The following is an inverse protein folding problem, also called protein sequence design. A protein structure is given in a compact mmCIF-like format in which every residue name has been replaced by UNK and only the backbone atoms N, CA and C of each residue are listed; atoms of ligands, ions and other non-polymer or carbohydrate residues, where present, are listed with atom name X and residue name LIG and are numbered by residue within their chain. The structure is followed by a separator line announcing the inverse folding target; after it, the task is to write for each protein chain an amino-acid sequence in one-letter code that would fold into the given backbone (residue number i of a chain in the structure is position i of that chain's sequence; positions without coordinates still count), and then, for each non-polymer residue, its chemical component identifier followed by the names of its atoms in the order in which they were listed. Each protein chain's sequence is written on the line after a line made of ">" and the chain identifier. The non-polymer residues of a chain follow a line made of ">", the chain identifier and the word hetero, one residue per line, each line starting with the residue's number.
data_IF_202201212102
#
_entry.id   IF_202201212102
#
_cell.length_a   1.000
_cell.length_b   1.000
_cell.length_c   1.000
_cell.angle_alpha   90.00
_cell.angle_beta   90.00
_cell.angle_gamma   90.00
#
_symmetry.space_group_name_H-M   'P 1'
#
loop_
_entity.id
_entity.type
_entity.pdbx_description
1 polymer ?
#
# COMPACT_ATOMS: atom_id res chain seq x y z
N UNK A 1 -8.86 1.80 37.76
CA UNK A 1 -9.74 1.67 37.20
C UNK A 1 -8.94 1.20 35.59
N UNK A 2 -8.85 -0.33 35.34
CA UNK A 2 -8.35 -0.83 34.01
C UNK A 2 -9.57 -0.51 32.91
N UNK A 3 -9.78 0.54 32.01
CA UNK A 3 -10.31 0.63 30.92
C UNK A 3 -10.26 -0.38 30.14
N UNK A 4 -11.13 -1.56 30.49
CA UNK A 4 -11.64 -2.65 29.04
C UNK A 4 -12.52 -1.68 28.44
N UNK A 5 -12.36 -1.99 27.14
CA UNK A 5 -13.29 -1.22 26.16
C UNK A 5 -14.82 -2.00 26.40
N UNK A 6 -15.60 -1.16 26.15
CA UNK A 6 -17.07 -1.75 25.94
C UNK A 6 -17.49 -2.53 24.99
N UNK A 7 -17.26 -2.26 24.08
CA UNK A 7 -17.32 -3.80 23.00
C UNK A 7 -15.63 -4.25 22.66
N UNK A 8 -15.91 -5.93 22.35
CA UNK A 8 -14.56 -6.73 21.83
C UNK A 8 -14.42 -6.37 20.82
N UNK A 9 -12.97 -6.22 20.86
CA UNK A 9 -11.88 -6.32 19.75
C UNK A 9 -10.72 -7.18 19.75
N UNK A 10 -10.26 -7.64 18.59
CA UNK A 10 -8.69 -8.24 18.55
C UNK A 10 -7.91 -7.19 17.84
N UNK A 11 -6.82 -7.49 18.84
CA UNK A 11 -5.41 -6.76 18.14
C UNK A 11 -4.91 -8.00 16.91
N UNK A 12 -4.41 -7.39 15.62
CA UNK A 12 -3.76 -8.30 14.80
C UNK A 12 -2.56 -7.39 14.33
N UNK A 13 -1.53 -8.10 14.34
CA UNK A 13 -0.10 -7.25 13.45
C UNK A 13 -0.02 -7.75 12.43
N UNK A 14 -0.16 -6.65 11.42
CA UNK A 14 0.23 -6.75 9.81
C UNK A 14 1.63 -6.09 9.56
N UNK A 15 2.62 -7.40 8.80
CA UNK A 15 3.93 -6.63 9.05
C UNK A 15 4.18 -6.06 10.30
N UNK A 16 4.68 -4.51 10.54
CA UNK A 16 5.40 -4.21 11.81
C UNK A 16 4.45 -3.48 12.24
N UNK A 17 3.03 -3.53 12.09
CA UNK A 17 2.24 -2.50 12.53
C UNK A 17 0.80 -3.32 13.12
N UNK A 18 0.43 -2.68 14.29
CA UNK A 18 -0.48 -3.70 15.45
C UNK A 18 -1.77 -2.55 15.18
N UNK A 19 -3.02 -3.35 14.80
CA UNK A 19 -4.50 -2.78 14.76
C UNK A 19 -5.33 -3.84 15.69
N UNK A 20 -6.36 -2.46 16.04
CA UNK A 20 -7.36 -3.40 16.52
C UNK A 20 -8.91 -3.40 16.74
N UNK A 21 -8.77 -4.66 15.37
CA UNK A 21 -10.61 -4.53 14.73
C UNK A 21 -11.69 -4.83 15.80
N UNK A 22 -12.81 -4.41 15.36
CA UNK A 22 -14.08 -4.27 16.13
C UNK A 22 -15.22 -4.97 14.89
N UNK A 23 -16.05 -5.30 15.53
CA UNK A 23 -17.13 -5.52 14.70
C UNK A 23 -18.03 -4.26 14.61
N UNK A 24 -18.22 -3.93 13.40
CA UNK A 24 -19.19 -2.36 13.52
C UNK A 24 -20.19 -2.73 13.98
N UNK A 25 -21.28 -3.94 13.83
CA UNK A 25 -22.81 -4.50 14.34
C UNK A 25 -22.74 -4.34 15.86
N UNK A 26 -21.55 -4.69 16.64
CA UNK A 26 -21.23 -4.46 17.93
C UNK A 26 -21.37 -3.07 18.74
N UNK A 27 -21.23 -2.17 17.81
CA UNK A 27 -21.36 -0.72 18.14
C UNK A 27 -22.82 -0.54 17.86
N UNK A 28 -23.38 0.89 18.95
CA UNK A 28 -24.75 1.42 18.59
C UNK A 28 -25.34 1.92 17.15
N UNK A 29 -26.34 1.28 16.24
CA UNK A 29 -26.83 2.14 15.35
C UNK A 29 -27.14 3.35 15.44
N UNK A 30 -27.68 3.92 16.40
CA UNK A 30 -27.89 5.44 16.24
C UNK A 30 -26.70 6.60 16.22
N UNK A 31 -26.67 7.34 15.29
CA UNK A 31 -25.51 8.16 14.87
C UNK A 31 -24.91 9.08 16.11
N UNK A 32 -25.45 9.29 16.90
CA UNK A 32 -25.33 9.67 18.20
C UNK A 32 -24.83 8.99 19.32
N UNK A 33 -24.87 8.30 19.14
CA UNK A 33 -24.48 7.21 20.11
C UNK A 33 -23.43 6.27 19.81
N UNK A 34 -23.84 6.06 18.39
CA UNK A 34 -22.24 5.19 17.67
C UNK A 34 -20.56 6.35 17.57
N UNK A 35 -21.01 7.55 17.44
CA UNK A 35 -20.24 8.29 17.78
C UNK A 35 -19.77 8.77 19.36
N UNK A 36 -20.15 8.70 20.10
CA UNK A 36 -19.95 8.72 21.56
C UNK A 36 -19.14 7.30 21.92
N UNK A 37 -20.21 6.06 21.63
CA UNK A 37 -19.68 4.61 21.63
C UNK A 37 -17.75 4.02 20.75
N UNK A 38 -17.84 5.50 19.90
CA UNK A 38 -16.48 4.71 18.92
C UNK A 38 -15.83 6.29 19.98
N UNK A 39 -15.90 7.25 20.07
CA UNK A 39 -14.92 8.09 20.90
C UNK A 39 -14.47 7.50 22.40
N UNK A 40 -15.15 6.70 23.17
CA UNK A 40 -15.01 6.27 24.61
C UNK A 40 -14.15 4.83 23.82
N UNK A 41 -14.52 4.02 23.25
CA UNK A 41 -13.76 2.67 22.79
C UNK A 41 -12.02 2.92 22.25
N UNK A 42 -12.26 4.20 21.73
CA UNK A 42 -10.75 4.85 20.83
C UNK A 42 -9.69 5.14 22.22
N UNK A 43 -10.57 6.07 23.23
CA UNK A 43 -10.19 6.49 23.85
C UNK A 43 -9.48 5.29 25.06
N UNK A 44 -10.67 3.90 25.55
CA UNK A 44 -9.78 2.84 26.32
C UNK A 44 -9.56 1.93 25.57
N UNK A 45 -8.55 1.82 24.45
CA UNK A 45 -8.23 1.68 23.59
C UNK A 45 -6.50 1.66 23.47
N UNK A 46 -6.38 3.16 23.13
CA UNK A 46 -5.06 3.93 23.53
C UNK A 46 -4.59 3.85 24.76
N UNK A 47 -5.46 3.66 26.14
CA UNK A 47 -4.91 4.06 27.29
C UNK A 47 -4.58 2.43 27.16
N UNK A 48 -4.51 1.49 26.76
CA UNK A 48 -3.76 0.51 27.11
C UNK A 48 -1.92 0.18 26.70
N UNK A 49 -1.36 -0.82 27.50
CA UNK A 49 0.19 -1.04 27.27
C UNK A 49 0.26 -1.00 26.04
N UNK A 50 -0.09 -1.21 25.16
CA UNK A 50 0.03 -1.94 23.94
C UNK A 50 -0.50 -1.68 22.93
N UNK A 51 -0.75 0.09 23.08
CA UNK A 51 -1.51 1.07 22.29
C UNK A 51 -1.46 0.52 20.72
N UNK A 52 -2.52 0.15 20.03
CA UNK A 52 -2.47 0.14 18.76
C UNK A 52 -1.92 0.96 17.90
N UNK A 53 -1.65 0.72 16.78
CA UNK A 53 -1.41 2.43 15.56
C UNK A 53 -3.01 2.54 14.83
N UNK A 54 -4.03 1.17 14.76
CA UNK A 54 -5.24 1.56 14.20
C UNK A 54 -6.33 1.57 14.88
N UNK A 55 -7.27 1.66 14.46
CA UNK A 55 -8.50 0.91 15.12
C UNK A 55 -9.61 1.08 13.79
N UNK A 56 -9.74 -0.06 14.02
CA UNK A 56 -10.54 -0.82 12.50
C UNK A 56 -12.25 -1.32 12.78
N UNK A 57 -13.12 -0.78 12.19
CA UNK A 57 -14.46 -1.63 11.92
C UNK A 57 -14.40 -2.48 10.90
N UNK A 58 -15.16 -3.21 10.69
CA UNK A 58 -14.94 -4.48 9.96
C UNK A 58 -16.80 -5.22 10.17
N UNK A 59 -17.25 -4.67 9.08
CA UNK A 59 -19.16 -5.32 9.02
C UNK A 59 -19.00 -6.42 7.50
N UNK A 60 -19.99 -7.33 7.28
CA UNK A 60 -20.54 -8.02 6.14
C UNK A 60 -20.89 -6.40 5.58
N UNK A 61 -20.72 -6.63 4.06
CA UNK A 61 -21.16 -5.75 3.24
C UNK A 61 -22.45 -5.71 2.72
N UNK A 62 -23.04 -4.81 2.08
CA UNK A 62 -24.59 -4.79 1.69
C UNK A 62 -24.49 -4.86 0.24
N UNK A 63 -23.17 -4.31 -0.46
CA UNK A 63 -22.91 -4.41 -1.82
C UNK A 63 -22.67 -6.06 -2.69
N UNK A 64 -23.51 -6.24 -3.67
CA UNK A 64 -23.14 -7.56 -4.26
C UNK A 64 -21.90 -7.83 -4.60
N UNK A 65 -21.15 -8.90 -4.67
CA UNK A 65 -19.72 -9.19 -5.09
C UNK A 65 -18.56 -8.83 -3.80
N UNK A 66 -19.11 -8.43 -2.77
CA UNK A 66 -18.14 -7.94 -1.60
C UNK A 66 -18.77 -8.40 -0.79
N UNK A 67 -17.32 -9.05 0.41
CA UNK A 67 -17.90 -10.05 1.58
C UNK A 67 -17.96 -9.02 2.64
N UNK A 68 -16.82 -7.73 2.70
CA UNK A 68 -16.59 -7.16 4.10
C UNK A 68 -16.79 -6.00 2.98
N UNK A 69 -17.01 -4.75 4.64
CA UNK A 69 -16.60 -3.61 4.32
C UNK A 69 -15.93 -2.85 5.31
N UNK A 70 -14.72 -2.18 5.58
CA UNK A 70 -13.50 -2.02 5.85
C UNK A 70 -13.24 -0.61 6.07
N UNK A 71 -13.50 -0.09 7.61
CA UNK A 71 -12.98 1.45 7.99
C UNK A 71 -11.82 1.68 8.79
N UNK A 72 -10.83 2.47 8.27
CA UNK A 72 -9.84 2.55 9.76
C UNK A 72 -10.69 4.13 10.62
N UNK A 73 -10.63 4.24 11.25
CA UNK A 73 -12.10 5.12 12.70
C UNK A 73 -10.98 5.90 13.26
N UNK A 74 -9.56 5.36 13.44
CA UNK A 74 -8.25 5.84 14.29
C UNK A 74 -6.46 5.57 13.48
N UNK A 75 -6.00 6.12 13.21
CA UNK A 75 -6.13 7.72 13.29
C UNK A 75 -7.27 8.28 12.59
N UNK A 76 -7.29 9.75 13.20
CA UNK A 76 -8.27 10.05 12.22
C UNK A 76 -7.65 10.82 11.12
N UNK A 77 -8.13 10.52 9.72
CA UNK A 77 -7.25 10.04 8.73
C UNK A 77 -7.42 11.52 8.03
N UNK A 78 -6.52 11.99 7.07
CA UNK A 78 -6.65 13.51 6.18
C UNK A 78 -7.11 12.36 5.09
N UNK A 79 -7.69 13.15 3.97
CA UNK A 79 -7.07 12.86 2.63
C UNK A 79 -6.42 12.24 1.84
N UNK A 80 -4.42 12.99 2.05
CA UNK A 80 -3.29 12.70 2.22
C UNK A 80 -3.07 11.54 2.56
N UNK A 81 -3.04 11.03 3.89
CA UNK A 81 -3.31 9.91 4.50
C UNK A 81 -3.46 8.74 4.40
N UNK A 82 -5.00 8.90 4.25
CA UNK A 82 -5.88 7.30 3.91
C UNK A 82 -5.85 6.57 3.62
N UNK A 83 -4.88 6.67 2.33
CA UNK A 83 -4.87 5.54 1.49
C UNK A 83 -3.30 4.55 2.16
N UNK A 84 -2.34 5.24 2.78
CA UNK A 84 -1.26 4.44 3.36
C UNK A 84 -1.58 3.90 4.60
N UNK A 85 -2.52 4.74 5.52
CA UNK A 85 -3.04 4.35 6.96
C UNK A 85 -4.12 3.26 6.84
N UNK A 86 -4.61 3.45 5.22
CA UNK A 86 -5.72 2.09 5.23
C UNK A 86 -4.65 0.30 4.56
N UNK A 87 -4.29 1.06 3.59
CA UNK A 87 -3.34 -0.32 3.42
C UNK A 87 -2.38 -1.12 4.34
N UNK A 88 -1.99 -0.35 5.32
CA UNK A 88 -1.08 -0.94 6.16
C UNK A 88 -1.46 -2.18 7.07
N UNK A 89 -2.75 -2.24 7.04
CA UNK A 89 -3.72 -3.02 8.07
C UNK A 89 -4.42 -3.80 7.70
N UNK A 90 -4.58 -3.82 6.04
CA UNK A 90 -5.92 -3.94 5.59
C UNK A 90 -5.81 -5.51 5.16
N UNK A 91 -4.78 -6.49 5.67
CA UNK A 91 -4.64 -7.93 5.49
C UNK A 91 -5.76 -8.21 7.47
N UNK A 92 -5.18 -7.69 8.00
CA UNK A 92 -5.72 -7.77 9.14
C UNK A 92 -7.42 -7.78 9.16
N UNK A 93 -8.10 -7.25 8.49
CA UNK A 93 -9.54 -6.97 8.19
C UNK A 93 -10.31 -8.62 7.82
N UNK A 94 -10.17 -9.49 6.89
CA UNK A 94 -9.94 -10.27 6.42
C UNK A 94 -9.65 -11.40 7.68
N UNK A 95 -8.43 -11.51 8.37
CA UNK A 95 -7.59 -12.20 9.02
C UNK A 95 -9.41 -12.38 10.15
N UNK A 96 -9.39 -10.98 10.55
CA UNK A 96 -10.39 -10.74 11.61
C UNK A 96 -11.64 -11.50 11.66
N UNK A 97 -12.11 -11.22 10.23
CA UNK A 97 -13.54 -12.05 9.77
C UNK A 97 -13.45 -13.73 9.62
N UNK A 98 -12.02 -13.94 9.26
CA UNK A 98 -11.93 -15.42 9.51
C UNK A 98 -12.06 -16.00 10.83
N UNK A 99 -10.90 -15.40 11.73
CA UNK A 99 -11.18 -15.99 13.16
C UNK A 99 -12.43 -15.87 14.11
N UNK A 100 -12.84 -14.61 13.86
CA UNK A 100 -14.48 -14.32 14.52
C UNK A 100 -15.50 -15.05 14.32
N UNK A 101 -15.74 -15.74 12.52
CA UNK A 101 -16.41 -16.25 12.18
C UNK A 101 -17.66 -15.33 11.24
N UNK A 102 -17.23 -14.07 11.10
CA UNK A 102 -17.78 -13.45 10.25
C UNK A 102 -17.96 -13.70 8.86
N UNK A 103 -17.09 -14.10 8.45
CA UNK A 103 -17.52 -14.77 6.74
C UNK A 103 -16.58 -16.35 7.42
N UNK A 104 -17.05 -17.04 6.69
CA UNK A 104 -17.16 -18.73 6.54
C UNK A 104 -16.41 -18.63 5.53
N UNK A 105 -15.20 -19.32 5.23
CA UNK A 105 -14.90 -20.42 4.27
C UNK A 105 -13.38 -21.13 4.42
N UNK A 106 -14.30 -22.33 3.16
CA UNK A 106 -13.98 -23.45 3.30
C UNK A 106 -13.06 -24.49 2.38
N UNK A 107 -11.97 -24.85 2.33
CA UNK A 107 -10.80 -25.05 1.56
C UNK A 107 -9.25 -25.18 2.25
N UNK A 108 -8.57 -25.03 1.32
CA UNK A 108 -7.52 -24.68 1.60
C UNK A 108 -6.84 -23.63 1.48
N UNK A 109 -7.94 -23.13 0.81
CA UNK A 109 -7.62 -21.46 0.21
C UNK A 109 -8.91 -20.33 0.13
N UNK A 110 -8.84 -19.45 0.57
CA UNK A 110 -9.97 -18.50 0.49
C UNK A 110 -9.55 -16.88 -0.51
N UNK A 111 -10.84 -16.83 -0.25
CA UNK A 111 -10.32 -15.13 -1.52
C UNK A 111 -11.92 -14.26 -0.78
N UNK A 112 -11.70 -13.10 -0.26
CA UNK A 112 -12.05 -12.21 0.44
C UNK A 112 -12.73 -10.52 -0.54
N UNK A 113 -13.44 -10.48 -0.81
CA UNK A 113 -13.39 -9.04 -1.17
C UNK A 113 -13.91 -8.27 -0.02
N UNK A 114 -13.35 -7.07 -0.12
CA UNK A 114 -12.87 -5.92 0.88
C UNK A 114 -13.65 -5.16 0.13
N UNK A 115 -14.14 -3.91 0.77
CA UNK A 115 -14.45 -2.26 0.12
C UNK A 115 -13.82 -1.53 1.19
N UNK A 116 -13.04 -1.23 1.00
CA UNK A 116 -12.05 0.28 1.85
C UNK A 116 -13.06 1.43 1.85
N UNK A 117 -13.72 1.66 2.83
CA UNK A 117 -14.79 2.81 3.01
C UNK A 117 -14.41 4.02 2.62
N UNK A 118 -12.69 4.62 3.48
CA UNK A 118 -12.33 5.41 3.52
C UNK A 118 -11.63 6.09 1.84
N UNK A 119 -11.32 4.89 1.40
CA UNK A 119 -10.94 5.36 -0.05
C UNK A 119 -11.66 4.83 -1.56
N UNK A 120 -13.02 4.19 -0.83
CA UNK A 120 -13.87 3.48 -2.19
C UNK A 120 -12.99 2.73 -2.63
N UNK A 121 -12.13 2.03 -2.39
CA UNK A 121 -10.98 0.50 -3.20
C UNK A 121 -12.04 -0.26 -3.00
N UNK A 122 -11.88 -1.46 -3.47
CA UNK A 122 -11.54 -2.69 -3.65
C UNK A 122 -10.73 -3.54 -3.69
N UNK A 123 -10.61 -4.32 -2.80
CA UNK A 123 -9.56 -5.38 -2.67
C UNK A 123 -9.87 -6.59 -2.19
N UNK A 124 -9.39 -7.86 -3.32
CA UNK A 124 -9.10 -9.23 -2.48
C UNK A 124 -8.47 -9.67 -2.11
N UNK A 125 -8.45 -10.13 -1.28
CA UNK A 125 -7.41 -10.86 0.12
C UNK A 125 -7.41 -12.49 0.11
N UNK A 126 -6.58 -12.71 -0.42
CA UNK A 126 -6.54 -14.32 -0.66
C UNK A 126 -5.43 -15.15 0.45
N UNK A 127 -5.71 -15.64 0.90
CA UNK A 127 -5.39 -16.64 1.85
C UNK A 127 -4.97 -18.06 2.22
N UNK A 128 -4.05 -18.45 2.26
CA UNK A 128 -4.04 -20.34 2.53
C UNK A 128 -4.78 -20.09 4.23
N UNK A 129 -5.63 -21.49 3.72
CA UNK A 129 -6.81 -21.76 5.21
C UNK A 129 -5.99 -23.10 5.40
N UNK A 130 -6.42 -23.49 7.14
CA UNK A 130 -5.78 -24.77 7.52
C UNK A 130 -7.51 -24.46 8.42
N UNK A 131 -8.40 -25.13 8.40
CA UNK A 131 -9.50 -25.50 9.18
C UNK A 131 -10.04 -24.36 9.57
N UNK A 132 -10.28 -23.87 8.04
CA UNK A 132 -10.86 -22.51 7.86
C UNK A 132 -10.38 -21.06 8.45
N UNK A 133 -9.23 -21.31 9.28
CA UNK A 133 -8.59 -20.07 9.33
C UNK A 133 -7.51 -19.87 8.73
N UNK A 134 -6.62 -18.78 8.88
CA UNK A 134 -5.33 -18.16 8.38
C UNK A 134 -4.73 -19.71 8.52
N UNK A 135 -3.75 -19.93 7.76
CA UNK A 135 -2.22 -21.07 8.03
C UNK A 135 -1.47 -20.25 8.54
N UNK A 136 -1.21 -20.55 9.55
CA UNK A 136 -0.20 -19.21 10.29
C UNK A 136 1.51 -20.22 10.09
N UNK A 137 1.28 -21.62 9.73
CA UNK A 137 2.25 -22.00 9.50
C UNK A 137 2.87 -22.60 8.12
N UNK A 138 2.24 -21.94 7.30
CA UNK A 138 2.66 -22.01 5.68
C UNK A 138 3.88 -21.93 5.65
N UNK A 139 5.26 -22.82 4.70
CA UNK A 139 6.10 -22.55 4.56
C UNK A 139 6.83 -21.62 3.43
N UNK A 140 5.88 -21.17 2.51
CA UNK A 140 6.38 -19.14 2.27
C UNK A 140 7.05 -18.81 3.44
N UNK A 141 6.44 -18.56 4.77
CA UNK A 141 6.54 -17.43 5.59
C UNK A 141 7.37 -18.25 6.60
N UNK A 142 7.73 -19.40 6.75
CA UNK A 142 8.43 -20.04 7.63
C UNK A 142 9.78 -19.96 7.23
N UNK A 143 10.31 -19.52 6.40
CA UNK A 143 11.37 -19.31 5.50
C UNK A 143 12.33 -17.73 5.68
N UNK A 144 11.11 -16.86 6.22
CA UNK A 144 11.72 -15.62 7.02
C UNK A 144 12.15 -15.88 8.58
N UNK A 145 12.15 -16.68 9.22
CA UNK A 145 12.41 -16.86 10.61
C UNK A 145 11.64 -16.01 11.75
N UNK A 146 10.69 -15.83 11.23
CA UNK A 146 10.19 -14.76 12.01
C UNK A 146 8.74 -15.17 13.03
N UNK A 147 9.16 -16.48 13.24
CA UNK A 147 7.79 -17.13 13.40
C UNK A 147 6.54 -17.66 13.08
N UNK A 148 5.13 -18.18 13.51
CA UNK A 148 4.33 -18.76 13.03
C UNK A 148 3.90 -17.05 12.39
N UNK A 149 3.44 -17.17 11.28
CA UNK A 149 2.96 -16.00 10.59
C UNK A 149 1.96 -16.46 9.26
N UNK A 150 1.26 -16.19 8.74
CA UNK A 150 0.67 -15.91 7.67
C UNK A 150 0.70 -15.18 6.62
N UNK A 151 0.71 -15.41 5.09
CA UNK A 151 1.27 -14.51 3.87
C UNK A 151 -0.36 -14.46 3.44
N UNK A 152 -0.88 -12.97 3.04
CA UNK A 152 -2.10 -12.53 2.43
C UNK A 152 -1.29 -11.53 1.65
N UNK A 153 -2.24 -12.11 0.16
CA UNK A 153 -2.02 -11.20 -1.23
C UNK A 153 -3.45 -10.20 -0.90
N UNK A 154 -2.79 -8.85 -0.93
CA UNK A 154 -4.07 -7.68 -1.02
C UNK A 154 -4.09 -7.10 -2.40
N UNK A 155 -4.58 -7.55 -3.16
CA UNK A 155 -5.21 -7.20 -4.57
C UNK A 155 -6.00 -6.25 -4.68
N UNK A 156 -5.63 -5.20 -5.70
CA UNK A 156 -6.36 -3.40 -4.98
C UNK A 156 -6.89 -3.84 -6.56
N UNK A 157 -8.04 -3.17 -6.95
CA UNK A 157 -8.94 -2.87 -8.19
C UNK A 157 -8.74 -1.69 -8.68
N UNK A 158 -8.80 -1.46 -10.13
CA UNK A 158 -9.38 -0.22 -10.61
C UNK A 158 -7.80 0.89 -10.45
N UNK A 159 -6.80 0.57 -10.28
CA UNK A 159 -5.48 1.37 -10.07
C UNK A 159 -5.00 2.24 -11.36
N UNK A 160 -4.87 1.26 -12.48
CA UNK A 160 -4.30 1.32 -13.40
C UNK A 160 -4.62 3.10 -14.19
N UNK A 161 -4.63 3.84 -13.92
CA UNK A 161 -4.72 5.29 -14.15
C UNK A 161 -5.60 5.89 -13.55
N UNK A 162 -5.84 6.00 -12.55
CA UNK A 162 -6.89 6.20 -11.40
C UNK A 162 -7.50 7.68 -11.04
N UNK A 163 -5.84 8.03 -11.24
CA UNK A 163 -6.26 9.81 -11.03
C UNK A 163 -5.98 10.34 -12.22
N UNK A 164 -4.87 10.14 -13.25
CA UNK A 164 -4.79 10.38 -14.25
C UNK A 164 -5.21 10.02 -15.50
N UNK A 165 -6.25 9.35 -15.09
CA UNK A 165 -6.92 8.37 -16.55
C UNK A 165 -6.34 7.75 -17.27
N UNK A 166 -5.14 7.27 -17.13
CA UNK A 166 -4.12 6.36 -18.21
C UNK A 166 -3.10 6.39 -17.10
N UNK A 167 -2.45 4.54 -17.14
CA UNK A 167 -1.21 3.88 -16.55
C UNK A 167 0.12 4.88 -17.14
N UNK A 168 0.72 5.25 -17.87
CA UNK A 168 0.84 5.90 -18.42
C UNK A 168 0.58 7.70 -19.12
N UNK A 169 0.75 8.61 -17.91
CA UNK A 169 -0.53 9.95 -18.12
C UNK A 169 0.29 10.76 -19.17
N UNK A 170 1.41 10.87 -19.70
CA UNK A 170 2.11 11.44 -20.62
C UNK A 170 1.56 11.21 -21.55
N UNK A 171 1.45 9.79 -22.02
CA UNK A 171 1.24 9.49 -23.04
C UNK A 171 2.57 8.52 -23.68
N UNK A 172 3.83 8.83 -23.05
CA UNK A 172 5.33 8.46 -23.02
C UNK A 172 5.60 7.48 -22.10
N UNK A 173 6.69 6.50 -22.58
CA UNK A 173 6.95 5.63 -21.80
C UNK A 173 8.26 6.92 -20.83
N UNK A 174 9.15 7.45 -21.46
CA UNK A 174 10.30 8.46 -21.06
C UNK A 174 9.87 10.03 -21.45
N UNK A 175 9.79 10.89 -20.73
CA UNK A 175 9.64 12.06 -20.41
C UNK A 175 10.59 12.68 -20.44
N UNK A 176 11.01 13.81 -20.34
CA UNK A 176 12.50 14.70 -19.80
C UNK A 176 11.91 15.75 -19.17
N UNK A 177 12.71 16.41 -17.83
CA UNK A 177 12.50 17.55 -17.41
C UNK A 177 13.67 17.98 -16.41
N UNK A 178 13.99 18.87 -16.23
CA UNK A 178 15.57 19.57 -16.41
C UNK A 178 16.70 18.88 -16.55
N UNK A 179 16.38 18.30 -17.91
CA UNK A 179 17.41 17.60 -18.60
C UNK A 179 17.34 16.29 -18.13
N UNK A 180 16.29 15.82 -17.21
CA UNK A 180 16.92 14.24 -16.61
C UNK A 180 15.68 13.30 -17.13
N UNK A 181 15.93 12.04 -17.47
CA UNK A 181 15.05 11.30 -17.91
C UNK A 181 14.44 10.22 -16.52
N UNK A 182 12.51 10.92 -17.29
CA UNK A 182 11.63 10.69 -16.18
C UNK A 182 10.60 8.96 -16.98
N UNK A 183 9.83 8.73 -16.17
CA UNK A 183 8.83 7.44 -16.64
C UNK A 183 7.69 8.26 -15.46
N UNK A 184 6.69 9.13 -15.96
CA UNK A 184 5.78 9.00 -15.37
C UNK A 184 4.29 8.11 -15.36
N UNK A 185 3.89 7.84 -14.41
CA UNK A 185 3.54 6.17 -13.81
C UNK A 185 2.17 6.63 -13.20
N UNK A 186 0.40 6.18 -13.49
CA UNK A 186 -0.49 5.98 -12.23
C UNK A 186 -0.91 4.78 -12.46
N UNK A 187 -0.33 3.71 -10.92
CA UNK A 187 -1.05 2.95 -10.60
C UNK A 187 -1.12 2.57 -9.36
N UNK A 188 -2.37 3.89 -9.30
CA UNK A 188 -3.05 4.48 -7.91
C UNK A 188 -2.44 5.25 -6.92
N UNK A 189 -1.30 6.25 -7.62
CA UNK A 189 -0.77 6.84 -6.97
C UNK A 189 -0.01 7.41 -8.32
N UNK A 190 -0.24 8.67 -8.65
CA UNK A 190 0.53 9.44 -9.92
C UNK A 190 2.38 9.62 -9.09
N UNK A 191 3.55 8.61 -9.90
CA UNK A 191 4.49 8.98 -9.75
C UNK A 191 4.87 9.36 -10.78
N UNK A 192 6.59 10.01 -10.38
CA UNK A 192 7.64 10.10 -11.61
C UNK A 192 8.86 9.50 -11.01
N UNK A 193 9.01 8.46 -11.68
CA UNK A 193 10.47 7.28 -11.50
C UNK A 193 11.45 8.04 -12.68
N UNK A 194 12.40 8.42 -11.88
CA UNK A 194 13.92 8.78 -11.77
C UNK A 194 14.93 7.72 -11.64
N UNK A 195 16.22 8.00 -12.50
CA UNK A 195 17.37 7.00 -11.73
C UNK A 195 18.03 7.82 -10.69
N UNK A 196 18.47 7.30 -9.96
CA UNK A 196 19.28 7.83 -8.54
C UNK A 196 20.45 8.06 -9.31
N UNK A 197 21.11 7.55 -10.35
CA UNK A 197 22.35 7.42 -10.44
C UNK A 197 22.24 9.02 -11.53
N UNK A 198 21.40 9.02 -11.96
CA UNK A 198 21.37 10.66 -12.70
C UNK A 198 21.51 11.81 -11.86
N UNK A 199 21.38 11.38 -10.56
CA UNK A 199 21.77 12.88 -9.34
C UNK A 199 23.03 12.70 -9.09
N UNK A 200 23.60 11.57 -9.30
CA UNK A 200 25.28 11.06 -8.28
C UNK A 200 24.35 10.75 -7.01
N UNK A 201 23.43 9.81 -7.03
CA UNK A 201 23.35 9.28 -5.27
C UNK A 201 23.83 8.23 -5.36
N UNK A 202 24.79 8.19 -4.58
CA UNK A 202 25.17 6.94 -3.94
C UNK A 202 24.16 6.54 -2.58
N UNK A 203 24.60 5.06 -2.20
CA UNK A 203 24.10 4.90 -0.96
C UNK A 203 24.35 5.14 -0.02
N UNK A 204 25.21 5.95 0.15
CA UNK A 204 25.67 6.06 1.24
C UNK A 204 25.49 7.74 2.32
N UNK A 205 24.29 8.51 0.83
CA UNK A 205 23.98 9.73 1.56
C UNK A 205 22.32 9.31 2.21
N UNK A 206 22.47 9.86 3.63
CA UNK A 206 21.23 9.97 4.99
C UNK A 206 20.21 10.82 4.22
N UNK A 207 18.72 10.87 4.58
CA UNK A 207 17.85 11.31 4.52
C UNK A 207 18.02 13.46 4.48
N UNK A 208 18.56 13.39 6.22
CA UNK A 208 18.64 14.12 6.44
C UNK A 208 20.08 15.40 5.75
N UNK A 209 20.50 14.66 4.94
CA UNK A 209 21.96 15.11 3.84
C UNK A 209 20.80 15.53 2.96
N UNK A 210 20.28 14.87 2.20
CA UNK A 210 19.56 15.17 1.01
C UNK A 210 18.47 16.42 1.06
N UNK A 211 17.58 16.36 2.17
CA UNK A 211 16.84 17.47 2.64
C UNK A 211 17.30 18.47 3.07
N UNK A 212 18.76 18.42 3.19
CA UNK A 212 19.40 19.73 3.43
C UNK A 212 19.95 20.27 2.48
N UNK A 213 20.00 19.28 1.12
CA UNK A 213 20.65 20.00 -0.01
C UNK A 213 19.34 20.76 -0.81
N UNK A 214 19.69 21.92 -0.70
CA UNK A 214 18.56 23.19 -1.37
C UNK A 214 18.64 23.10 -2.66
N UNK A 215 19.43 22.79 -3.61
CA UNK A 215 19.71 23.12 -4.79
C UNK A 215 18.81 21.54 -5.65
N UNK A 216 19.79 20.52 -4.99
CA UNK A 216 18.57 19.07 -4.94
C UNK A 216 17.53 19.25 -4.61
N UNK A 217 17.02 19.77 -3.87
CA UNK A 217 15.68 19.81 -3.38
C UNK A 217 14.72 20.80 -4.29
N UNK A 218 15.12 21.81 -4.70
CA UNK A 218 14.80 23.08 -6.04
C UNK A 218 15.04 22.21 -6.97
N UNK A 219 15.85 21.56 -7.88
CA UNK A 219 15.44 20.47 -8.73
C UNK A 219 14.31 19.40 -9.29
N UNK A 220 14.30 18.48 -7.72
CA UNK A 220 13.25 17.62 -7.59
C UNK A 220 11.98 18.42 -7.82
N UNK A 221 11.75 19.70 -7.15
CA UNK A 221 10.57 20.38 -7.19
C UNK A 221 9.90 21.03 -8.55
N UNK A 222 10.95 21.33 -9.19
CA UNK A 222 11.28 21.48 -10.95
C UNK A 222 10.61 21.02 -11.68
N UNK A 223 11.27 19.48 -11.42
CA UNK A 223 10.83 18.12 -12.33
C UNK A 223 8.98 17.98 -11.65
N UNK A 224 8.91 18.05 -10.34
CA UNK A 224 7.99 17.88 -9.59
C UNK A 224 6.75 18.14 -10.63
N UNK A 225 6.47 20.04 -10.13
CA UNK A 225 5.72 20.57 -11.13
C UNK A 225 5.16 20.44 -12.47
N UNK A 226 6.63 20.06 -13.41
CA UNK A 226 6.49 20.44 -14.96
C UNK A 226 6.18 18.88 -15.15
N UNK A 227 6.30 17.75 -14.68
CA UNK A 227 6.09 16.59 -14.61
C UNK A 227 4.48 16.44 -14.08
N UNK A 228 4.12 17.16 -12.86
CA UNK A 228 2.37 16.82 -12.96
C UNK A 228 1.53 17.72 -13.42
N UNK A 229 2.07 19.02 -14.30
CA UNK A 229 1.41 19.17 -15.57
C UNK A 229 1.46 18.67 -17.00
N UNK A 230 2.45 17.85 -17.25
CA UNK A 230 2.48 16.71 -17.83
C UNK A 230 1.77 15.55 -18.13
N UNK A 231 1.52 15.36 -16.71
CA UNK A 231 0.46 14.35 -16.18
C UNK A 231 -0.74 14.74 -16.38
N UNK A 232 -1.67 16.26 -16.54
CA UNK A 232 -2.78 16.38 -16.33
C UNK A 232 -3.25 16.92 -15.08
N UNK A 233 -2.32 17.19 -14.16
CA UNK A 233 -2.98 17.11 -12.50
C UNK A 233 -2.84 18.58 -12.41
N UNK A 234 -2.59 19.42 -13.37
CA UNK A 234 -2.93 20.85 -13.37
C UNK A 234 -2.06 21.53 -12.50
N UNK A 235 -2.46 22.98 -11.60
CA UNK A 235 -1.28 23.19 -10.21
C UNK A 235 -1.35 22.54 -9.06
N UNK A 236 -0.01 21.42 -8.97
CA UNK A 236 0.48 20.74 -8.02
C UNK A 236 1.19 21.31 -7.14
N UNK A 237 1.51 22.97 -6.82
CA UNK A 237 2.45 23.36 -5.98
C UNK A 237 2.47 23.16 -4.62
N UNK A 238 0.66 22.87 -4.66
CA UNK A 238 0.15 22.68 -3.09
C UNK A 238 0.22 21.50 -2.44
N UNK A 239 0.05 20.65 -3.68
CA UNK A 239 -0.56 18.96 -3.51
C UNK A 239 0.48 18.03 -3.64
N UNK A 240 0.52 17.23 -3.12
CA UNK A 240 1.28 15.87 -2.30
C UNK A 240 1.79 15.29 -3.27
N UNK A 241 0.86 14.87 -4.94
CA UNK A 241 0.93 14.43 -5.88
C UNK A 241 1.27 15.34 -6.85
N UNK A 242 2.21 14.99 -7.87
CA UNK A 242 2.94 13.06 -7.80
C UNK A 242 3.88 13.22 -7.25
N UNK A 243 4.32 11.55 -6.65
CA UNK A 243 5.20 11.54 -5.91
C UNK A 243 6.55 11.56 -6.73
N UNK A 244 7.87 11.63 -6.17
CA UNK A 244 9.11 11.40 -6.51
C UNK A 244 9.80 10.24 -6.19
N UNK A 245 9.92 9.26 -7.01
CA UNK A 245 10.89 8.20 -6.73
C UNK A 245 12.40 7.89 -7.31
N UNK A 246 12.70 7.92 -6.69
CA UNK A 246 14.48 7.92 -7.26
C UNK A 246 14.98 6.67 -7.10
N UNK A 247 15.23 5.60 -8.06
CA UNK A 247 15.30 4.22 -8.20
C UNK A 247 16.71 3.65 -8.61
N UNK A 248 17.06 2.79 -7.79
CA UNK A 248 18.48 2.12 -8.41
C UNK A 248 18.02 0.56 -8.16
N UNK A 249 19.17 -0.36 -8.58
CA UNK A 249 18.94 -1.68 -8.34
C UNK A 249 19.02 -2.19 -7.22
N UNK A 250 18.59 -3.18 -6.61
CA UNK A 250 18.09 -4.18 -5.17
C UNK A 250 19.31 -5.04 -5.60
N UNK A 251 19.39 -5.48 -4.36
CA UNK A 251 20.88 -6.16 -3.71
C UNK A 251 20.42 -7.75 -4.75
N UNK A 252 18.83 -7.90 -4.54
CA UNK A 252 18.71 -9.24 -5.37
C UNK A 252 17.98 -9.30 -6.65
N UNK A 253 17.63 -10.40 -7.67
CA UNK A 253 16.94 -10.41 -8.67
C UNK A 253 15.26 -9.98 -8.36
N UNK A 254 14.80 -9.04 -9.63
CA UNK A 254 13.57 -8.31 -9.30
C UNK A 254 13.60 -7.29 -7.65
N UNK A 255 14.45 -7.12 -7.30
CA UNK A 255 14.07 -6.07 -6.84
C UNK A 255 14.84 -4.16 -7.01
N UNK A 256 13.73 -3.57 -6.40
CA UNK A 256 14.34 -2.23 -6.88
C UNK A 256 14.37 -1.50 -5.34
N UNK A 257 15.46 -0.48 -4.97
CA UNK A 257 16.11 0.03 -4.34
C UNK A 257 15.22 1.89 -4.47
N UNK A 258 14.07 2.01 -3.68
CA UNK A 258 13.41 3.54 -3.64
C UNK A 258 13.19 4.46 -2.51
N UNK A 259 14.03 5.83 -3.54
CA UNK A 259 13.67 6.63 -2.23
C UNK A 259 12.48 7.79 -2.85
N UNK A 260 11.32 7.87 -1.89
CA UNK A 260 10.37 8.40 -2.44
C UNK A 260 10.56 9.94 -1.55
N UNK A 261 10.06 10.51 -2.15
CA UNK A 261 9.73 12.60 -2.01
C UNK A 261 8.23 12.38 -2.31
N UNK A 262 7.93 13.28 -1.13
CA UNK A 262 7.13 13.98 -1.39
C UNK A 262 6.95 15.72 -1.19
N UNK A 263 6.51 16.34 -1.93
CA UNK A 263 7.07 18.00 -1.77
C UNK A 263 8.04 17.71 -1.78
N UNK A 264 9.26 17.29 -2.45
CA UNK A 264 10.79 17.49 -2.46
C UNK A 264 11.25 17.13 -0.87
N UNK A 265 10.76 16.55 0.26
CA UNK A 265 10.81 15.86 1.46
C UNK A 265 10.92 14.37 0.93
N UNK A 266 12.07 13.69 1.65
CA UNK A 266 12.43 12.33 1.56
C UNK A 266 11.56 11.97 2.25
N UNK A 267 11.13 11.15 2.17
CA UNK A 267 10.11 10.08 3.12
C UNK A 267 11.14 8.35 3.70
N UNK A 268 11.34 8.36 4.48
CA UNK A 268 12.37 6.83 4.64
C UNK A 268 11.08 6.08 4.08
N UNK A 269 10.18 5.57 4.12
CA UNK A 269 9.28 4.51 3.55
C UNK A 269 8.90 5.08 2.14
N UNK A 270 8.38 3.77 1.29
CA UNK A 270 7.87 4.22 0.06
C UNK A 270 6.49 3.46 0.26
N UNK A 271 5.24 4.21 0.32
CA UNK A 271 4.29 4.06 0.54
C UNK A 271 3.66 2.76 -0.64
N UNK A 272 3.02 2.34 -0.55
CA UNK A 272 2.19 0.74 -1.03
C UNK A 272 1.48 1.55 -2.22
N UNK A 273 1.08 2.50 -2.92
CA UNK A 273 0.28 2.73 -3.68
C UNK A 273 1.63 3.23 -4.54
N UNK A 274 2.57 3.84 -4.00
CA UNK A 274 3.70 4.64 -5.00
C UNK A 274 4.46 3.25 -5.24
N UNK A 275 4.81 1.94 -4.42
CA UNK A 275 5.54 1.03 -4.97
C UNK A 275 4.43 0.46 -6.30
N UNK A 276 3.26 0.39 -5.58
CA UNK A 276 2.90 -0.26 -7.01
C UNK A 276 2.86 -0.10 -8.38
N UNK A 277 2.85 1.72 -8.33
CA UNK A 277 3.20 2.45 -9.64
C UNK A 277 4.72 2.07 -10.05
N UNK A 278 5.72 2.66 -9.02
CA UNK A 278 6.85 2.18 -9.31
C UNK A 278 7.62 0.94 -10.11
N UNK A 279 6.38 -0.22 -9.89
CA UNK A 279 6.52 -1.82 -10.41
C UNK A 279 5.90 -1.83 -11.28
N UNK A 280 4.68 -0.83 -11.46
CA UNK A 280 4.38 -1.18 -12.81
C UNK A 280 5.00 -0.37 -14.17
N UNK A 281 5.95 0.89 -13.89
CA UNK A 281 6.65 1.81 -14.07
C UNK A 281 7.85 0.42 -14.85
N UNK A 282 8.50 -0.16 -14.29
CA UNK A 282 9.74 -1.24 -14.05
C UNK A 282 9.23 -2.44 -15.28
N UNK A 283 8.22 -2.79 -15.65
CA UNK A 283 7.34 -3.84 -16.57
C UNK A 283 7.58 -3.11 -18.14
N UNK A 284 7.61 -1.91 -18.13
CA UNK A 284 8.04 -1.48 -19.65
C UNK A 284 9.01 -1.30 -19.75
N UNK A 285 9.32 -1.66 -21.25
CA UNK A 285 10.55 -1.82 -22.06
C UNK A 285 11.68 -0.87 -22.69
N UNK A 286 10.56 0.33 -22.21
CA UNK A 286 11.21 1.75 -22.30
C UNK A 286 11.41 2.61 -21.74
N UNK A 287 10.91 2.13 -20.27
CA UNK A 287 11.06 2.72 -19.18
C UNK A 287 12.23 3.12 -18.49
N UNK A 288 12.79 4.22 -17.59
CA UNK A 288 13.91 4.63 -17.20
C UNK A 288 14.35 3.47 -16.13
N UNK A 289 13.20 2.79 -15.76
CA UNK A 289 13.48 1.77 -14.82
C UNK A 289 13.75 0.42 -15.54
N UNK A 290 13.73 -0.08 -16.84
CA UNK A 290 13.39 -1.32 -17.41
C UNK A 290 14.66 -2.18 -17.11
N UNK A 291 15.98 -1.09 -17.10
CA UNK A 291 17.35 -2.25 -17.01
C UNK A 291 17.57 -2.58 -15.59
N UNK A 292 16.96 -1.73 -14.67
CA UNK A 292 17.86 -1.65 -13.28
C UNK A 292 17.44 -2.88 -12.38
N UNK A 293 16.74 -3.79 -12.85
CA UNK A 293 16.61 -5.35 -12.44
C UNK A 293 15.94 -6.35 -13.81
N UNK A 294 16.32 -7.17 -13.58
CA UNK A 294 15.87 -8.37 -14.66
C UNK A 294 14.16 -8.35 -13.45
N UNK A 295 13.49 -8.99 -14.62
CA UNK A 295 12.05 -9.22 -14.12
C UNK A 295 11.78 -10.64 -14.41
N UNK A 296 10.67 -11.55 -13.45
CA UNK A 296 10.11 -12.55 -13.60
C UNK A 296 9.22 -12.54 -14.94
N UNK A 297 9.01 -13.27 -15.67
CA UNK A 297 8.53 -13.74 -16.98
C UNK A 297 6.90 -14.38 -16.11
N UNK A 298 5.80 -14.76 -17.45
CA UNK A 298 5.04 -15.14 -16.73
C UNK A 298 3.79 -13.50 -16.44
N UNK A 299 2.53 -14.76 -15.95
CA UNK A 299 1.38 -13.52 -16.02
C UNK A 299 1.49 -12.66 -14.27
N UNK A 300 1.55 -13.08 -14.07
CA UNK A 300 1.93 -12.80 -12.29
C UNK A 300 3.50 -12.47 -11.96
N UNK A 301 3.69 -11.04 -11.56
CA UNK A 301 5.13 -10.58 -11.23
C UNK A 301 5.83 -10.58 -10.04
N UNK A 302 6.05 -10.99 -9.32
CA UNK A 302 6.75 -10.37 -7.96
C UNK A 302 7.66 -9.21 -8.30
N UNK A 303 7.63 -8.15 -7.32
CA UNK A 303 8.82 -7.43 -7.30
C UNK A 303 8.86 -6.89 -5.97
N UNK A 304 10.10 -6.96 -5.48
CA UNK A 304 10.47 -6.29 -4.32
C UNK A 304 11.23 -4.67 -4.18
N UNK A 305 9.90 -3.78 -3.48
CA UNK A 305 10.37 -2.68 -3.24
C UNK A 305 10.88 -2.12 -2.17
N UNK A 306 12.37 -1.92 -1.98
CA UNK A 306 12.92 -1.91 -0.84
C UNK A 306 13.11 0.05 -0.42
N UNK A 307 12.77 0.36 0.42
CA UNK A 307 13.36 1.58 1.08
C UNK A 307 13.91 1.54 2.47
N UNK A 308 14.33 3.18 3.00
CA UNK A 308 15.66 3.07 4.22
C UNK A 308 14.73 2.27 5.55
N UNK A 309 12.96 2.16 5.10
CA UNK A 309 12.63 1.87 6.44
C UNK A 309 11.90 0.60 6.96
N UNK A 310 11.90 -0.39 5.53
CA UNK A 310 11.13 -1.38 5.17
C UNK A 310 11.55 -2.03 3.70
N UNK A 311 10.51 -3.02 3.20
CA UNK A 311 10.07 -3.40 2.14
C UNK A 311 8.85 -3.68 1.66
N UNK A 312 8.40 -3.67 0.80
CA UNK A 312 7.16 -4.24 -0.09
C UNK A 312 7.32 -4.98 -1.19
N UNK A 313 6.68 -6.51 -1.19
CA UNK A 313 6.68 -7.22 -1.85
C UNK A 313 5.09 -7.07 -2.72
N UNK A 314 5.79 -6.83 -3.77
CA UNK A 314 4.70 -6.33 -4.87
C UNK A 314 4.56 -7.35 -5.88
N UNK A 315 3.26 -7.72 -5.76
CA UNK A 315 2.40 -8.44 -6.56
C UNK A 315 1.68 -8.14 -7.70
N UNK A 316 2.18 -8.43 -9.42
CA UNK A 316 1.05 -7.49 -10.83
C UNK A 316 0.69 -8.37 -11.33
N UNK A 317 -0.15 -8.64 -11.71
CA UNK A 317 -1.26 -9.65 -12.53
C UNK A 317 -1.66 -8.98 -13.44
N UNK A 318 -1.15 -9.27 -14.72
CA UNK A 318 -1.13 -9.16 -16.31
C UNK A 318 -2.24 -9.87 -16.36
N UNK A 319 -3.17 -8.59 -17.46
CA UNK A 319 -4.47 -9.07 -18.29
C UNK A 319 -3.91 -10.52 -19.82
N UNK A 320 -4.27 -11.66 -19.51
CA UNK A 320 -3.87 -12.96 -20.33
C UNK A 320 -4.80 -12.77 -21.81
N UNK A 321 -5.79 -11.66 -21.72
CA UNK A 321 -6.51 -11.96 -22.94
C UNK A 321 -5.76 -10.36 -24.19
N UNK A 322 -4.93 -9.32 -23.04
CA UNK A 322 -4.49 -7.94 -24.01
C UNK A 322 -3.35 -8.02 -24.42
N UNK A 323 -2.94 -7.84 -25.59
CA UNK A 323 -1.09 -8.16 -26.02
C UNK A 323 -0.43 -7.05 -25.38
N UNK A 324 0.02 -7.28 -24.75
CA UNK A 324 1.26 -6.35 -24.11
C UNK A 324 1.46 -6.09 -22.60
N UNK A 325 1.37 -5.20 -22.07
CA UNK A 325 1.45 -5.00 -20.54
C UNK A 325 0.32 -4.11 -20.32
N UNK A 326 -0.57 -4.89 -19.72
CA UNK A 326 -2.17 -4.53 -19.33
C UNK A 326 -2.53 -4.98 -17.72
N UNK A 327 -2.44 -4.12 -16.68
CA UNK A 327 -2.65 -4.72 -15.51
C UNK A 327 -4.05 -4.72 -14.65
N UNK A 328 -4.25 -6.41 -14.62
CA UNK A 328 -5.76 -6.56 -14.23
C UNK A 328 -5.58 -6.10 -12.72
N UNK A 329 -4.46 -6.69 -11.99
CA UNK A 329 -4.58 -6.49 -10.42
C UNK A 329 -3.76 -6.21 -10.16
N UNK A 330 -3.01 -5.05 -9.29
CA UNK A 330 -1.50 -4.61 -8.39
C UNK A 330 -1.95 -4.58 -6.57
N UNK A 331 -1.13 -5.56 -6.04
CA UNK A 331 -0.95 -5.45 -4.99
C UNK A 331 0.53 -5.41 -4.41
N UNK A 332 0.15 -6.14 -2.75
CA UNK A 332 1.33 -6.83 -1.98
C UNK A 332 0.77 -7.37 -1.63
N UNK A 333 2.13 -8.28 -0.47
CA UNK A 333 2.01 -9.15 0.10
C UNK A 333 2.25 -8.85 1.94
N UNK A 334 0.76 -8.88 2.67
CA UNK A 334 1.30 -8.82 4.34
C UNK A 334 1.52 -9.84 4.72
N UNK A 335 2.07 -9.81 5.90
CA UNK A 335 2.85 -10.85 6.46
C UNK A 335 1.57 -10.43 8.29
N UNK A 336 0.92 -11.36 8.46
CA UNK A 336 -0.05 -11.49 9.56
C UNK A 336 0.60 -12.38 10.90
N UNK A 337 0.15 -11.39 11.83
CA UNK A 337 0.62 -12.72 13.32
C UNK A 337 -0.47 -12.09 14.20
N UNK A 338 -0.73 -13.22 14.82
CA UNK A 338 -1.32 -13.15 16.26
C UNK A 338 -0.80 -12.70 16.88
N UNK A 339 -1.22 -11.69 17.99
CA UNK A 339 -0.85 -11.12 19.28
C UNK A 339 -1.09 -11.47 20.50
#
# INVERSE_FOLDING_TARGET
>A
MNGQSPYPYQVIRCDETDAAFLKRVDLPSDPQQFSTALAETVSNIRDTKDTPHSIVLVSLSEEEGVDLDYEVVYPALTTEGASEACLSVLAGAGTFALETGLVKKVGQEAEICVKIINTNHKCDLLFALKDGRPDYEDEETASTGQGAAAAVFCLLHGLSGAICGGIMPTGHMQDEFESIQATCVDNGVPVVCLRADDFGLNEQKTAQQLNQNKEFCQQLEAIRIKAGMAMGLADVTDKSVPHLCLVSSGPEEASLRVRSFIRSVWQPSTDHLAALSVSAAALYTKSVLHHLTPLPEGLARQIQIISESGQINVLLELNPKQPGIDILRAGFIQTIKPV
#
